data_IF_468026824169
#
_entry.id   IF_468026824169
#
_cell.length_a   1.000
_cell.length_b   1.000
_cell.length_c   1.000
_cell.angle_alpha   90.00
_cell.angle_beta   90.00
_cell.angle_gamma   90.00
#
_symmetry.space_group_name_H-M   'P 1'
#
loop_
_entity.id
_entity.type
_entity.pdbx_description
1 polymer ?
#
# COMPACT_ATOMS: atom_id res chain seq x y z
N UNK A 1 14.85 -37.46 13.95
CA UNK A 1 14.14 -36.35 15.01
C UNK A 1 14.68 -35.04 15.47
N UNK A 2 14.25 -34.13 14.36
CA UNK A 2 14.66 -32.74 14.36
C UNK A 2 14.36 -31.72 15.48
N UNK A 3 13.46 -32.20 16.37
CA UNK A 3 13.03 -31.44 17.12
C UNK A 3 13.00 -32.08 18.65
N UNK A 4 13.23 -32.55 19.37
CA UNK A 4 13.07 -33.41 20.76
C UNK A 4 11.88 -32.95 21.46
N UNK A 5 11.39 -32.00 21.64
CA UNK A 5 10.34 -30.75 22.51
C UNK A 5 8.99 -30.99 21.72
N UNK A 6 8.74 -31.14 20.49
CA UNK A 6 7.52 -31.49 20.00
C UNK A 6 6.79 -32.67 20.29
N UNK A 7 5.36 -32.30 21.16
CA UNK A 7 4.53 -33.27 21.85
C UNK A 7 3.65 -33.77 20.98
N UNK A 8 3.65 -33.45 20.05
CA UNK A 8 2.44 -33.52 18.69
C UNK A 8 3.38 -33.86 17.56
N UNK A 9 3.17 -34.84 16.75
CA UNK A 9 3.65 -35.44 15.18
C UNK A 9 3.01 -34.61 14.37
N UNK A 10 3.88 -33.06 13.50
CA UNK A 10 3.13 -32.83 12.45
C UNK A 10 3.31 -33.73 11.49
N UNK A 11 2.50 -33.93 11.05
CA UNK A 11 2.76 -34.71 9.45
C UNK A 11 3.30 -34.21 8.34
N UNK A 12 4.89 -34.97 7.56
CA UNK A 12 5.48 -34.41 6.81
C UNK A 12 4.73 -33.56 5.64
N UNK A 13 3.69 -34.40 4.68
CA UNK A 13 2.34 -34.12 3.84
C UNK A 13 2.16 -32.20 4.69
N UNK A 14 1.85 -32.17 5.18
CA UNK A 14 0.99 -30.76 5.90
C UNK A 14 2.43 -29.57 6.12
N UNK A 15 3.57 -30.30 6.77
CA UNK A 15 4.55 -29.42 6.80
C UNK A 15 5.40 -28.65 5.65
N UNK A 16 5.24 -29.59 4.32
CA UNK A 16 5.51 -29.04 2.87
C UNK A 16 4.98 -28.52 1.99
N UNK A 17 3.82 -28.66 2.74
CA UNK A 17 2.47 -27.49 1.72
C UNK A 17 2.05 -26.07 2.83
N UNK A 18 1.73 -25.99 4.01
CA UNK A 18 1.36 -25.47 4.67
C UNK A 18 1.91 -23.81 4.18
N UNK A 19 1.27 -23.11 4.14
CA UNK A 19 1.68 -21.58 3.83
C UNK A 19 1.35 -20.78 5.07
N UNK A 20 1.69 -19.48 5.29
CA UNK A 20 1.78 -18.75 6.56
C UNK A 20 0.15 -18.27 6.48
N UNK A 21 -0.73 -18.07 5.61
CA UNK A 21 -2.18 -17.65 5.94
C UNK A 21 -2.79 -19.23 6.46
N UNK A 22 -2.33 -20.10 6.16
CA UNK A 22 -3.20 -21.33 6.95
C UNK A 22 -2.79 -21.58 8.37
N UNK A 23 -1.43 -21.21 8.94
CA UNK A 23 -1.10 -21.14 10.23
C UNK A 23 -1.64 -19.96 11.09
N UNK A 24 -1.84 -18.94 10.39
CA UNK A 24 -2.57 -17.77 10.81
C UNK A 24 -4.57 -18.06 11.33
N UNK A 25 -5.13 -18.67 10.36
CA UNK A 25 -6.13 -19.28 10.23
C UNK A 25 -6.88 -20.26 11.24
N UNK A 26 -5.82 -21.11 11.47
CA UNK A 26 -6.25 -22.38 12.69
C UNK A 26 -4.97 -21.73 13.95
N UNK A 27 -4.21 -20.78 13.92
CA UNK A 27 -3.91 -20.25 15.29
C UNK A 27 -4.85 -19.36 16.29
N UNK A 28 -4.85 -19.22 17.73
CA UNK A 28 -5.34 -18.34 18.33
C UNK A 28 -4.59 -17.52 18.47
N UNK A 29 -5.50 -16.06 18.61
CA UNK A 29 -5.25 -14.74 18.94
C UNK A 29 -3.63 -14.23 19.53
N UNK A 30 -3.47 -14.94 20.43
CA UNK A 30 -2.18 -14.62 21.63
C UNK A 30 -0.89 -14.46 20.76
N UNK A 31 -0.83 -15.31 19.29
CA UNK A 31 0.28 -15.15 18.81
C UNK A 31 0.81 -13.90 18.09
N UNK A 32 -0.78 -13.22 17.49
CA UNK A 32 -0.17 -12.07 16.74
C UNK A 32 0.07 -11.06 17.47
N UNK A 33 -0.53 -11.17 18.77
CA UNK A 33 0.06 -9.84 19.83
C UNK A 33 1.81 -9.65 20.24
N UNK A 34 2.19 -10.75 20.03
CA UNK A 34 3.67 -10.80 20.08
C UNK A 34 4.56 -10.35 18.72
N UNK A 35 3.78 -10.91 17.77
CA UNK A 35 4.36 -10.06 16.17
C UNK A 35 3.67 -8.47 16.00
N UNK A 36 2.83 -8.10 17.12
CA UNK A 36 2.79 -6.59 16.75
C UNK A 36 3.84 -5.89 17.70
N UNK A 37 3.99 -6.30 19.12
CA UNK A 37 4.60 -5.91 20.15
C UNK A 37 6.48 -6.15 18.74
N UNK A 38 6.55 -6.62 18.46
CA UNK A 38 8.28 -7.18 17.15
C UNK A 38 7.91 -6.05 16.09
N UNK A 39 6.64 -5.97 15.59
CA UNK A 39 6.43 -4.89 14.95
C UNK A 39 6.78 -3.40 15.19
N UNK A 40 6.37 -3.09 16.21
CA UNK A 40 6.47 -1.74 16.35
C UNK A 40 7.99 -1.68 16.62
N UNK A 41 8.80 -2.04 17.67
CA UNK A 41 9.91 -2.20 17.35
C UNK A 41 10.76 -1.69 15.94
N UNK A 42 10.39 -2.09 14.91
CA UNK A 42 10.59 -1.49 13.83
C UNK A 42 10.28 -0.60 13.50
N UNK A 43 9.36 0.20 14.34
CA UNK A 43 8.76 1.56 13.71
C UNK A 43 9.33 2.42 13.98
N UNK A 44 10.02 3.96 13.54
CA UNK A 44 10.69 4.73 13.78
C UNK A 44 9.23 5.89 13.64
N UNK A 45 8.96 6.14 15.09
CA UNK A 45 7.49 7.19 15.10
C UNK A 45 8.16 8.84 15.17
N UNK A 46 7.22 9.55 14.97
CA UNK A 46 7.79 10.64 14.87
C UNK A 46 7.76 11.33 16.37
N UNK A 47 8.40 12.57 16.85
CA UNK A 47 8.81 13.26 17.97
C UNK A 47 7.60 13.58 18.87
N UNK A 48 6.22 13.60 18.20
CA UNK A 48 4.87 14.01 19.15
C UNK A 48 4.08 12.17 19.61
N UNK A 49 4.84 11.45 19.08
CA UNK A 49 4.57 9.93 19.74
C UNK A 49 5.09 9.69 20.92
N UNK A 50 4.37 9.32 21.74
CA UNK A 50 5.60 8.21 22.79
C UNK A 50 5.17 7.07 22.25
N UNK A 51 6.33 6.40 22.18
CA UNK A 51 6.52 5.18 21.94
C UNK A 51 6.41 4.06 23.25
N UNK A 52 6.88 3.99 24.51
CA UNK A 52 6.36 3.54 25.58
C UNK A 52 4.51 3.36 25.80
N UNK A 53 3.92 4.56 25.87
CA UNK A 53 2.59 4.41 25.87
C UNK A 53 2.24 3.57 24.58
N UNK A 54 2.52 3.74 23.55
CA UNK A 54 2.00 3.09 22.53
C UNK A 54 1.91 0.90 22.63
N UNK A 55 3.56 0.79 23.20
CA UNK A 55 3.62 -0.03 23.85
C UNK A 55 2.71 -0.67 24.45
N UNK A 56 2.63 -0.20 25.98
CA UNK A 56 1.58 -0.68 26.54
C UNK A 56 0.46 -0.39 26.40
N UNK A 57 -0.39 0.08 25.01
CA UNK A 57 -1.51 0.22 24.47
C UNK A 57 -1.97 -1.43 23.51
N UNK A 58 -0.94 -1.74 23.34
CA UNK A 58 -1.18 -3.17 22.10
C UNK A 58 -1.75 -4.42 23.75
N UNK A 59 -1.11 -4.40 24.70
CA UNK A 59 -2.07 -5.35 25.33
C UNK A 59 -3.66 -5.01 25.42
N UNK A 60 -3.80 -3.94 25.46
CA UNK A 60 -5.57 -3.29 25.87
C UNK A 60 -5.81 -3.50 24.09
N UNK A 61 -5.24 -3.86 22.98
CA UNK A 61 -5.72 -4.26 21.76
C UNK A 61 -6.05 -5.94 21.46
N UNK A 62 -6.03 -6.57 23.27
CA UNK A 62 -5.99 -7.92 23.06
C UNK A 62 -6.69 -8.29 24.59
N UNK A 63 -7.03 -7.10 25.47
CA UNK A 63 -7.27 -7.85 26.69
C UNK A 63 -9.06 -7.67 26.90
N UNK A 64 -10.04 -7.26 26.14
CA UNK A 64 -11.48 -7.44 26.21
C UNK A 64 -12.13 -7.56 24.61
N UNK A 65 -13.93 -7.65 24.40
CA UNK A 65 -13.96 -7.91 23.19
C UNK A 65 -14.20 -6.45 22.30
N UNK A 66 -13.75 -5.76 23.35
CA UNK A 66 -13.88 -3.98 23.12
C UNK A 66 -13.37 -3.90 21.21
N UNK A 67 -11.79 -4.58 21.31
CA UNK A 67 -11.23 -4.29 20.20
C UNK A 67 -11.65 -5.67 19.21
N UNK A 68 -12.51 -6.16 19.45
CA UNK A 68 -12.81 -7.89 18.88
C UNK A 68 -13.05 -7.46 17.22
N UNK A 69 -13.51 -6.38 17.21
CA UNK A 69 -14.45 -5.99 15.32
C UNK A 69 -12.79 -5.62 14.92
N UNK A 70 -11.70 -4.91 15.65
CA UNK A 70 -10.44 -4.27 15.09
C UNK A 70 -9.82 -5.59 14.41
N UNK A 71 -9.25 -6.44 15.53
CA UNK A 71 -8.54 -7.65 16.06
C UNK A 71 -9.16 -8.63 14.81
N UNK A 72 -10.32 -8.79 14.25
CA UNK A 72 -10.61 -8.96 13.29
C UNK A 72 -10.11 -8.60 11.78
N UNK A 73 -10.28 -6.74 11.63
CA UNK A 73 -9.57 -6.67 10.45
C UNK A 73 -8.40 -6.31 10.29
N UNK A 74 -7.17 -6.54 11.62
CA UNK A 74 -6.09 -6.81 11.74
C UNK A 74 -5.84 -8.11 10.97
N UNK A 75 -6.80 -9.22 11.38
CA UNK A 75 -6.47 -10.73 10.64
C UNK A 75 -6.58 -10.76 9.35
N UNK A 76 -7.84 -10.10 9.15
CA UNK A 76 -8.17 -10.29 7.88
C UNK A 76 -7.10 -9.52 6.55
N UNK A 77 -6.55 -8.25 7.06
CA UNK A 77 -5.63 -7.26 6.23
C UNK A 77 -4.23 -8.10 6.53
N UNK A 78 -4.08 -8.80 7.63
CA UNK A 78 -2.75 -9.61 7.29
C UNK A 78 -2.43 -10.62 6.14
N UNK A 79 -4.22 -11.46 6.13
CA UNK A 79 -4.27 -12.64 5.43
C UNK A 79 -4.16 -12.44 3.82
N UNK A 80 -4.58 -11.16 3.60
CA UNK A 80 -4.94 -10.69 2.51
C UNK A 80 -3.15 -10.05 1.93
N UNK A 81 -2.22 -9.58 2.53
CA UNK A 81 -1.03 -9.26 2.77
C UNK A 81 -0.02 -10.36 2.75
N UNK A 82 -0.26 -11.73 3.56
CA UNK A 82 0.68 -12.94 3.03
C UNK A 82 -0.54 -13.82 1.91
N UNK A 83 -1.20 -13.52 1.58
CA UNK A 83 -1.79 -14.08 0.56
C UNK A 83 -1.56 -14.09 -1.05
N UNK A 84 -0.31 -12.71 -1.15
CA UNK A 84 0.18 -12.35 -2.59
C UNK A 84 1.88 -12.47 -2.37
N UNK A 85 2.15 -12.53 -3.64
CA UNK A 85 3.48 -12.60 -4.28
C UNK A 85 4.09 -13.68 -3.44
N UNK A 86 5.66 -13.65 -2.88
CA UNK A 86 6.60 -15.07 -3.07
C UNK A 86 6.47 -14.96 -1.29
N UNK A 87 5.03 -14.35 -0.76
CA UNK A 87 5.43 -14.45 0.52
C UNK A 87 4.01 -16.05 0.79
N UNK A 88 3.42 -15.96 -0.21
CA UNK A 88 2.45 -16.77 -0.75
C UNK A 88 2.91 -18.41 -0.65
N UNK A 89 4.15 -19.01 -0.76
CA UNK A 89 4.51 -20.11 -0.92
C UNK A 89 4.38 -20.85 0.35
N UNK A 90 4.85 -22.00 0.40
CA UNK A 90 4.83 -23.32 0.89
C UNK A 90 6.26 -22.80 2.04
N UNK A 91 5.80 -22.74 3.38
CA UNK A 91 6.75 -22.51 4.37
C UNK A 91 8.14 -22.94 4.41
N UNK A 92 8.23 -24.10 3.67
CA UNK A 92 9.34 -25.18 3.56
C UNK A 92 10.22 -24.19 2.33
N UNK A 93 9.42 -24.23 1.11
CA UNK A 93 10.13 -23.70 0.47
C UNK A 93 10.74 -22.23 0.42
N UNK A 94 10.27 -21.65 1.03
CA UNK A 94 10.79 -20.35 1.87
C UNK A 94 12.21 -20.58 2.51
N UNK A 95 12.08 -21.41 3.41
CA UNK A 95 13.24 -21.53 3.69
C UNK A 95 14.32 -22.48 3.30
N UNK A 96 13.84 -23.17 2.36
CA UNK A 96 14.84 -23.68 1.11
C UNK A 96 15.71 -22.59 0.31
N UNK A 97 14.65 -21.81 -0.47
CA UNK A 97 15.44 -20.76 -1.11
C UNK A 97 16.39 -19.73 -0.27
N UNK A 98 15.99 -19.67 0.98
CA UNK A 98 16.69 -18.67 1.96
C UNK A 98 18.31 -19.64 2.23
N UNK A 99 17.82 -20.28 2.56
CA UNK A 99 19.24 -21.59 2.45
C UNK A 99 20.43 -22.01 1.06
N UNK A 100 19.53 -21.84 0.10
CA UNK A 100 20.14 -21.60 -1.37
C UNK A 100 21.17 -20.47 -1.67
N UNK A 101 20.49 -19.33 -1.39
CA UNK A 101 21.05 -17.78 -1.19
C UNK A 101 21.82 -17.95 -0.72
N UNK A 102 21.83 -18.35 0.80
CA UNK A 102 23.05 -17.97 2.03
C UNK A 102 24.34 -19.08 1.25
N UNK A 103 24.15 -19.87 0.67
CA UNK A 103 24.71 -21.02 -0.06
C UNK A 103 25.92 -20.05 -1.18
N UNK A 104 25.07 -19.70 -2.11
CA UNK A 104 26.00 -18.94 -3.37
C UNK A 104 26.37 -17.78 -2.63
N UNK A 105 25.84 -16.70 -1.76
CA UNK A 105 26.55 -15.55 -1.40
C UNK A 105 28.12 -15.95 -0.60
N UNK A 106 28.90 -17.01 -0.69
CA UNK A 106 29.66 -17.45 -0.04
C UNK A 106 29.87 -17.47 1.57
N UNK A 107 28.48 -17.17 2.68
CA UNK A 107 28.67 -17.38 3.60
C UNK A 107 28.57 -18.65 4.06
N UNK A 108 29.82 -19.28 4.58
CA UNK A 108 29.56 -20.45 5.28
C UNK A 108 28.80 -20.13 6.72
N UNK A 109 27.83 -19.72 6.88
CA UNK A 109 26.77 -19.47 8.36
C UNK A 109 25.78 -21.10 8.02
N UNK A 110 26.55 -21.95 8.89
CA UNK A 110 26.11 -23.27 9.52
C UNK A 110 24.47 -22.54 9.63
N UNK A 111 23.28 -22.86 8.85
CA UNK A 111 21.92 -22.60 9.58
C UNK A 111 22.15 -22.83 11.63
N UNK A 112 22.47 -22.49 12.69
CA UNK A 112 22.10 -22.49 14.19
C UNK A 112 20.63 -23.08 13.89
N UNK A 113 20.43 -24.23 14.18
CA UNK A 113 19.43 -24.52 14.95
C UNK A 113 18.64 -25.58 14.18
N UNK A 114 17.48 -26.14 14.68
CA UNK A 114 16.99 -26.86 13.51
C UNK A 114 15.96 -26.98 12.71
N UNK A 115 15.26 -27.18 11.82
CA UNK A 115 14.42 -27.21 10.80
C UNK A 115 13.25 -26.47 11.55
N UNK A 116 13.08 -26.68 12.48
CA UNK A 116 11.44 -26.82 13.23
C UNK A 116 11.45 -24.99 13.81
N UNK A 117 12.71 -24.84 14.61
CA UNK A 117 13.20 -23.23 14.51
C UNK A 117 13.21 -22.48 13.63
N UNK A 118 13.79 -22.68 12.03
CA UNK A 118 13.60 -22.04 10.92
C UNK A 118 12.12 -21.71 10.49
N UNK A 119 11.25 -22.62 10.76
CA UNK A 119 10.02 -23.01 10.82
C UNK A 119 8.81 -22.07 11.48
N UNK A 120 9.36 -22.26 12.57
CA UNK A 120 8.35 -21.07 13.65
C UNK A 120 9.04 -19.59 13.20
N UNK A 121 10.46 -18.93 12.98
CA UNK A 121 11.02 -18.02 13.22
C UNK A 121 10.66 -17.21 11.62
N UNK A 122 10.54 -18.55 10.86
CA UNK A 122 9.95 -18.14 9.63
C UNK A 122 8.69 -17.22 9.51
N UNK A 123 7.70 -17.97 10.07
CA UNK A 123 6.34 -17.86 10.22
C UNK A 123 6.27 -16.26 11.34
N UNK A 124 7.07 -16.06 12.23
CA UNK A 124 6.96 -14.93 12.96
C UNK A 124 7.47 -14.02 12.07
N UNK A 125 8.61 -13.84 11.44
CA UNK A 125 9.13 -13.00 10.44
C UNK A 125 8.22 -12.33 9.84
N UNK A 126 7.71 -13.27 8.82
CA UNK A 126 6.77 -12.95 8.27
C UNK A 126 5.51 -12.50 8.31
N UNK A 127 4.81 -12.44 9.44
CA UNK A 127 3.71 -11.78 9.98
C UNK A 127 4.24 -10.37 10.73
N UNK A 128 5.76 -10.79 10.74
CA UNK A 128 5.88 -9.59 11.98
C UNK A 128 6.22 -8.19 10.35
N UNK A 129 6.79 -8.86 9.23
CA UNK A 129 6.63 -7.98 8.25
C UNK A 129 5.23 -7.44 7.70
N UNK A 130 4.17 -8.38 7.64
CA UNK A 130 3.14 -8.24 7.15
C UNK A 130 2.59 -6.95 8.61
N UNK A 131 2.58 -7.17 9.65
CA UNK A 131 2.36 -6.40 10.75
C UNK A 131 2.71 -4.99 10.62
N UNK A 132 3.68 -4.70 10.12
CA UNK A 132 4.98 -3.76 9.86
C UNK A 132 4.14 -2.89 9.05
N UNK A 133 3.90 -3.03 7.51
CA UNK A 133 3.05 -2.40 6.76
C UNK A 133 1.74 -2.36 7.22
N UNK A 134 0.68 -3.13 7.75
CA UNK A 134 -0.27 -2.66 8.61
C UNK A 134 -0.44 -1.36 9.39
N UNK A 135 0.53 -1.33 10.59
CA UNK A 135 0.81 -0.81 11.04
C UNK A 135 1.10 1.08 10.71
N UNK A 136 2.17 0.52 9.79
CA UNK A 136 2.85 1.94 8.84
C UNK A 136 1.68 2.89 8.31
N UNK A 137 0.42 1.96 8.05
CA UNK A 137 -0.90 2.52 6.99
C UNK A 137 -1.58 3.08 8.37
N UNK A 138 -1.74 2.12 9.64
CA UNK A 138 -2.65 2.96 10.82
C UNK A 138 -1.79 4.16 11.59
N UNK A 139 -0.62 3.86 11.56
CA UNK A 139 -0.01 5.05 12.17
C UNK A 139 -0.04 6.41 11.40
N UNK A 140 -0.07 5.92 9.92
CA UNK A 140 0.23 7.52 9.45
C UNK A 140 -0.04 8.60 10.01
N UNK A 141 0.30 9.78 9.97
CA UNK A 141 -0.48 11.24 9.97
C UNK A 141 -1.04 11.36 11.85
N UNK A 142 -0.45 9.86 12.99
CA UNK A 142 -0.84 10.16 13.87
C UNK A 142 -2.65 9.11 14.34
N UNK A 143 -3.03 8.66 12.95
CA UNK A 143 -4.41 8.26 13.37
C UNK A 143 -4.56 6.96 14.29
N UNK A 144 -3.38 6.47 14.45
CA UNK A 144 -3.83 5.35 15.52
C UNK A 144 -3.70 5.92 16.84
N UNK A 145 -2.83 6.88 17.18
CA UNK A 145 -2.97 7.44 18.24
C UNK A 145 -4.71 8.14 18.57
N UNK A 146 -5.69 8.80 17.28
CA UNK A 146 -7.14 9.46 17.96
C UNK A 146 -7.64 8.24 17.90
N UNK A 147 -7.43 7.09 17.65
CA UNK A 147 -8.22 5.70 18.09
C UNK A 147 -8.32 5.45 19.19
N UNK A 148 -7.17 5.23 19.91
CA UNK A 148 -6.97 4.98 21.45
C UNK A 148 -7.57 6.26 22.31
N UNK A 149 -6.91 7.05 22.08
CA UNK A 149 -7.62 9.13 22.61
C UNK A 149 -8.93 8.42 22.46
N UNK A 150 -10.38 7.98 21.67
CA UNK A 150 -11.46 7.94 21.91
C UNK A 150 -11.94 6.74 22.26
N UNK A 151 -11.38 5.37 22.31
CA UNK A 151 -10.98 4.70 23.50
C UNK A 151 -10.87 5.02 24.94
N UNK A 152 -9.85 5.53 25.28
CA UNK A 152 -9.75 5.93 26.34
C UNK A 152 -10.82 7.37 27.06
N UNK A 153 -11.40 7.46 26.23
CA UNK A 153 -12.78 9.07 26.34
C UNK A 153 -13.94 8.19 25.84
N UNK A 154 -14.60 7.11 25.65
CA UNK A 154 -15.50 6.60 25.52
C UNK A 154 -16.11 7.24 24.07
N UNK A 155 -15.25 7.54 23.28
CA UNK A 155 -16.29 8.14 21.62
C UNK A 155 -16.47 7.04 20.44
N UNK A 156 -17.12 6.49 20.81
CA UNK A 156 -17.50 5.62 20.34
C UNK A 156 -17.41 5.36 18.90
N UNK A 157 -17.94 6.72 18.41
CA UNK A 157 -18.52 7.17 16.17
C UNK A 157 -16.45 7.15 16.40
N UNK A 158 -15.48 7.59 16.33
CA UNK A 158 -14.29 7.55 16.10
C UNK A 158 -13.80 6.18 15.80
N UNK A 159 -13.50 5.32 17.27
CA UNK A 159 -13.84 3.91 16.86
C UNK A 159 -14.05 3.68 15.74
N UNK A 160 -15.57 3.55 15.34
CA UNK A 160 -16.26 2.78 14.45
C UNK A 160 -15.76 3.20 13.33
N UNK A 161 -15.56 4.75 12.92
CA UNK A 161 -14.75 5.39 11.85
C UNK A 161 -13.53 4.45 11.20
N UNK A 162 -12.99 4.87 12.37
CA UNK A 162 -11.21 4.27 12.21
C UNK A 162 -11.52 2.82 11.71
N UNK A 163 -11.80 1.71 12.60
CA UNK A 163 -12.46 0.49 12.15
C UNK A 163 -12.93 0.19 10.71
N UNK A 164 -14.11 0.78 10.19
CA UNK A 164 -14.62 1.23 9.15
C UNK A 164 -13.58 1.76 7.82
N UNK A 165 -12.43 2.43 8.26
CA UNK A 165 -12.26 2.95 7.20
C UNK A 165 -10.80 1.72 6.80
N UNK A 166 -10.49 1.07 8.26
CA UNK A 166 -9.09 0.10 8.13
C UNK A 166 -9.87 -1.18 7.79
N UNK A 167 -10.74 -1.31 7.65
CA UNK A 167 -11.82 -2.21 6.81
C UNK A 167 -11.34 -2.79 4.98
N UNK A 168 -12.06 -0.97 4.98
CA UNK A 168 -11.98 -0.97 3.36
C UNK A 168 -10.09 -0.85 2.25
N UNK A 169 -10.69 -1.87 1.91
CA UNK A 169 -9.69 -2.11 0.73
C UNK A 169 -9.50 -1.15 -0.31
N UNK A 170 -9.76 -0.04 -0.35
CA UNK A 170 -9.93 1.04 -1.35
C UNK A 170 -9.64 2.19 -0.50
N UNK A 171 -9.65 2.46 0.36
CA UNK A 171 -9.56 3.56 1.30
C UNK A 171 -8.46 3.12 1.76
N UNK A 172 -8.16 2.39 2.59
CA UNK A 172 -6.40 2.00 3.05
C UNK A 172 -6.22 0.91 2.33
N UNK A 173 -4.98 1.01 1.17
CA UNK A 173 -4.07 0.51 0.76
C UNK A 173 -2.97 0.05 1.61
N UNK A 174 -2.15 -0.78 2.00
CA UNK A 174 -1.66 -1.52 2.42
C UNK A 174 -0.63 -2.41 1.56
N UNK A 175 0.69 -1.83 1.58
CA UNK A 175 2.03 -2.52 0.71
C UNK A 175 2.04 -3.88 0.84
N UNK A 176 2.00 -4.17 -0.60
CA UNK A 176 2.72 -5.76 -0.84
C UNK A 176 4.16 -5.97 0.34
N UNK A 177 4.45 -6.84 0.49
CA UNK A 177 5.91 -7.28 1.10
C UNK A 177 6.69 -7.88 0.04
N UNK A 178 7.71 -6.51 -0.22
CA UNK A 178 8.53 -7.03 -1.21
C UNK A 178 10.10 -7.82 -0.68
N UNK A 179 10.72 -8.43 -1.66
CA UNK A 179 12.06 -8.70 -1.32
C UNK A 179 12.02 -9.83 0.00
N UNK A 180 11.01 -10.57 -0.27
CA UNK A 180 10.82 -11.98 1.24
C UNK A 180 12.16 -12.15 1.19
N UNK A 181 12.65 -12.91 0.60
CA UNK A 181 13.60 -13.70 0.80
C UNK A 181 15.15 -12.88 0.91
N UNK A 182 14.81 -11.79 0.81
CA UNK A 182 16.73 -10.64 1.31
C UNK A 182 16.00 -10.56 2.98
N UNK A 183 14.81 -10.12 3.20
CA UNK A 183 14.53 -9.44 4.46
C UNK A 183 14.60 -11.20 5.44
N UNK A 184 14.29 -11.97 4.74
CA UNK A 184 14.29 -13.02 5.54
C UNK A 184 15.89 -13.72 5.83
N UNK A 185 16.50 -13.15 4.92
CA UNK A 185 17.94 -13.96 5.14
C UNK A 185 19.04 -12.55 6.07
N UNK A 186 18.44 -10.98 5.89
CA UNK A 186 19.14 -10.13 6.96
C UNK A 186 18.99 -10.82 8.19
N UNK A 187 19.43 -10.80 9.31
CA UNK A 187 19.37 -10.75 10.63
C UNK A 187 19.70 -9.18 10.97
N UNK A 188 19.43 -7.79 9.97
CA UNK A 188 19.57 -7.02 10.80
C UNK A 188 18.05 -6.02 10.81
N UNK A 189 17.99 -5.26 12.08
CA UNK A 189 17.02 -4.37 12.14
C UNK A 189 16.38 -3.81 11.30
N UNK A 190 15.77 -3.38 10.40
CA UNK A 190 15.58 -2.91 9.41
C UNK A 190 14.35 -1.98 10.38
N UNK A 191 14.30 -0.81 10.15
CA UNK A 191 13.92 0.47 10.85
C UNK A 191 12.77 1.31 9.83
N UNK A 192 11.61 1.41 10.11
CA UNK A 192 10.73 1.63 8.72
C UNK A 192 10.06 3.20 9.63
N UNK A 193 10.35 4.56 9.01
CA UNK A 193 9.81 5.73 9.10
C UNK A 193 8.38 5.65 9.19
N UNK A 194 7.72 6.12 10.61
CA UNK A 194 6.06 6.48 10.50
C UNK A 194 6.08 7.37 9.30
N UNK A 195 5.09 7.51 8.37
CA UNK A 195 4.86 8.97 7.37
C UNK A 195 4.07 9.84 8.49
N UNK A 196 4.52 11.02 8.24
CA UNK A 196 3.64 12.09 9.23
C UNK A 196 3.86 13.07 8.29
N UNK A 197 2.88 14.20 7.93
CA UNK A 197 2.55 15.40 6.97
C UNK A 197 2.07 16.25 8.19
N UNK A 198 1.51 15.89 9.25
CA UNK A 198 0.56 16.15 9.98
C UNK A 198 0.14 15.52 11.28
N UNK A 199 -0.17 16.02 12.05
CA UNK A 199 -1.30 15.44 13.59
C UNK A 199 -2.56 15.54 13.04
N UNK A 200 -3.15 14.75 12.50
CA UNK A 200 -4.64 14.24 12.79
C UNK A 200 -5.05 14.26 14.18
N UNK A 201 -6.48 15.17 13.68
CA UNK A 201 -7.44 14.98 14.93
C UNK A 201 -8.65 14.30 14.32
N UNK A 202 -8.67 13.61 13.37
CA UNK A 202 -10.13 12.59 13.24
C UNK A 202 -8.91 11.60 12.16
N UNK A 203 -9.86 10.31 12.29
CA UNK A 203 -9.39 9.22 11.64
C UNK A 203 -9.25 8.91 9.80
N UNK A 204 -8.21 8.56 9.86
CA UNK A 204 -7.81 8.30 8.12
C UNK A 204 -7.98 10.04 7.13
N UNK A 205 -8.30 11.25 7.91
CA UNK A 205 -8.58 12.47 7.26
C UNK A 205 -7.98 12.39 5.82
N UNK A 206 -7.21 12.77 5.62
CA UNK A 206 -6.69 12.43 4.27
C UNK A 206 -7.07 11.52 2.98
N UNK A 207 -7.11 10.14 3.92
CA UNK A 207 -8.16 9.54 2.64
C UNK A 207 -9.14 9.24 2.49
N UNK A 208 -10.07 9.67 3.09
CA UNK A 208 -11.27 10.24 3.44
C UNK A 208 -11.64 11.59 2.62
N UNK A 209 -10.86 12.31 2.71
CA UNK A 209 -10.69 13.40 1.53
C UNK A 209 -10.80 13.40 0.53
N UNK A 210 -9.37 12.64 -0.11
CA UNK A 210 -9.03 11.47 -1.35
C UNK A 210 -10.20 11.24 -1.87
N UNK A 211 -11.02 10.43 -0.88
CA UNK A 211 -11.84 9.53 -1.72
C UNK A 211 -13.17 10.28 -1.79
N UNK A 212 -13.67 11.17 -0.92
CA UNK A 212 -14.72 12.12 -1.08
C UNK A 212 -14.34 13.08 -2.49
N UNK A 213 -13.00 13.50 -2.43
CA UNK A 213 -12.73 14.24 -3.84
C UNK A 213 -12.93 12.97 -5.39
N UNK A 214 -12.81 11.83 -5.10
CA UNK A 214 -12.77 11.20 -6.19
C UNK A 214 -14.29 10.75 -6.81
N UNK A 215 -15.22 10.43 -5.67
CA UNK A 215 -16.74 10.58 -5.77
C UNK A 215 -16.77 11.76 -6.31
N UNK A 216 -16.75 13.03 -6.16
CA UNK A 216 -17.26 14.45 -6.43
C UNK A 216 -16.81 14.03 -8.03
N UNK A 217 -15.67 14.25 -8.23
CA UNK A 217 -15.05 14.49 -9.86
C UNK A 217 -15.82 13.41 -10.60
N UNK A 218 -15.78 11.68 -10.19
CA UNK A 218 -16.69 10.56 -11.09
C UNK A 218 -18.50 11.45 -11.35
N UNK A 219 -18.66 11.59 -10.54
CA UNK A 219 -20.31 12.04 -10.15
C UNK A 219 -20.27 13.42 -10.94
N UNK A 220 -19.06 14.49 -11.22
CA UNK A 220 -19.22 15.85 -12.15
C UNK A 220 -19.30 15.02 -13.21
N UNK A 221 -17.77 14.08 -14.10
CA UNK A 221 -17.57 13.62 -14.97
C UNK A 221 -18.95 12.98 -15.72
N UNK A 222 -19.50 12.26 -15.09
CA UNK A 222 -20.82 11.13 -14.92
C UNK A 222 -21.80 11.65 -15.53
N UNK A 223 -21.87 13.19 -14.76
CA UNK A 223 -23.08 13.93 -15.01
C UNK A 223 -23.75 14.47 -16.53
N UNK A 224 -25.25 13.58 -16.89
CA UNK A 224 -25.44 13.58 -18.22
C UNK A 224 -25.50 15.06 -19.07
N UNK A 225 -25.73 15.82 -17.80
CA UNK A 225 -25.88 17.49 -18.36
C UNK A 225 -24.18 17.99 -18.61
N UNK A 226 -23.09 17.57 -18.12
CA UNK A 226 -21.97 17.88 -18.37
C UNK A 226 -21.19 17.28 -19.77
N UNK A 227 -21.65 15.61 -19.27
CA UNK A 227 -21.48 14.98 -20.49
C UNK A 227 -22.30 15.85 -22.32
N UNK A 228 -23.47 16.28 -21.97
CA UNK A 228 -24.06 16.56 -23.04
C UNK A 228 -23.54 18.48 -23.48
N UNK A 229 -22.66 18.63 -22.42
CA UNK A 229 -22.29 20.09 -22.63
C UNK A 229 -20.96 20.03 -23.40
N UNK A 230 -20.13 19.04 -22.93
CA UNK A 230 -18.83 18.97 -23.50
C UNK A 230 -18.44 18.59 -24.72
N UNK A 231 -20.13 17.22 -25.57
CA UNK A 231 -20.52 17.00 -26.82
C UNK A 231 -20.75 18.38 -27.81
N UNK A 232 -21.60 19.23 -26.88
CA UNK A 232 -21.82 20.35 -27.86
C UNK A 232 -21.30 21.42 -27.73
N UNK A 233 -19.91 21.41 -26.87
CA UNK A 233 -18.68 22.49 -27.10
C UNK A 233 -17.55 21.63 -28.00
N UNK A 234 -17.44 20.18 -28.18
CA UNK A 234 -17.03 19.74 -29.25
C UNK A 234 -17.25 19.21 -30.78
N UNK A 235 -18.47 19.51 -30.70
CA UNK A 235 -19.50 19.94 -32.15
C UNK A 235 -19.00 21.28 -33.04
N UNK A 236 -19.21 22.42 -31.29
CA UNK A 236 -19.18 23.56 -32.18
C UNK A 236 -17.60 24.00 -31.94
N UNK A 237 -16.40 23.26 -31.82
CA UNK A 237 -15.21 23.33 -32.44
C UNK A 237 -14.53 22.59 -33.75
N UNK A 238 -15.59 21.98 -33.45
CA UNK A 238 -15.39 21.04 -35.30
C UNK A 238 -15.98 21.84 -36.22
N UNK A 239 -17.15 22.32 -36.14
CA UNK A 239 -17.94 23.31 -36.87
C UNK A 239 -16.87 24.36 -37.14
N UNK A 240 -16.31 25.06 -36.37
CA UNK A 240 -15.57 25.84 -36.59
C UNK A 240 -14.08 25.93 -37.09
N UNK A 241 -13.82 24.98 -36.96
CA UNK A 241 -12.48 24.37 -38.02
C UNK A 241 -13.12 24.01 -38.88
N UNK A 242 -14.24 22.95 -39.85
CA UNK A 242 -15.04 22.94 -40.45
C UNK A 242 -14.92 24.03 -41.45
N UNK A 243 -15.58 25.70 -41.00
CA UNK A 243 -15.57 27.03 -41.30
C UNK A 243 -14.61 27.37 -41.84
N UNK A 244 -13.34 27.47 -41.53
CA UNK A 244 -11.83 27.62 -41.51
C UNK A 244 -11.39 27.47 -42.64
N UNK A 245 -11.79 25.76 -42.74
CA UNK A 245 -10.71 24.90 -43.85
C UNK A 245 -11.71 25.33 -45.22
N UNK A 246 -13.06 25.51 -45.18
CA UNK A 246 -14.23 25.86 -46.32
C UNK A 246 -13.25 27.34 -47.08
N UNK A 247 -13.50 28.43 -45.82
CA UNK A 247 -12.99 29.62 -46.50
C UNK A 247 -11.38 29.89 -47.26
N UNK A 248 -10.83 28.83 -46.44
CA UNK A 248 -9.26 28.57 -47.14
C UNK A 248 -9.68 27.90 -48.54
N UNK A 249 -10.22 27.43 -48.94
CA UNK A 249 -10.50 26.98 -50.17
C UNK A 249 -11.25 26.99 -51.38
N UNK A 250 -11.78 28.61 -50.87
CA UNK A 250 -13.11 29.78 -51.57
C UNK A 250 -11.91 30.57 -51.73
N UNK A 251 -11.01 30.87 -51.39
CA UNK A 251 -9.97 32.11 -51.32
C UNK A 251 -8.81 31.66 -52.42
N UNK A 252 -8.17 30.44 -52.59
CA UNK A 252 -7.74 30.06 -53.52
C UNK A 252 -8.09 30.04 -55.16
N UNK A 253 -9.56 29.97 -55.25
CA UNK A 253 -10.19 29.34 -56.57
C UNK A 253 -10.24 31.26 -57.17
N UNK A 254 -9.72 32.13 -56.66
CA UNK A 254 -9.95 33.48 -57.09
C UNK A 254 -8.86 34.38 -57.81
N UNK A 255 -7.57 33.63 -56.97
CA UNK A 255 -6.25 33.86 -57.71
C UNK A 255 -5.67 33.65 -58.71
N UNK A 256 -6.26 32.74 -59.52
CA UNK A 256 -5.58 31.63 -60.81
C UNK A 256 -5.46 32.97 -62.23
N UNK A 257 -5.68 33.96 -61.99
CA UNK A 257 -5.95 34.72 -63.35
C UNK A 257 -5.22 36.22 -63.15
N UNK A 258 -4.17 36.36 -63.71
CA UNK A 258 -3.25 37.90 -63.62
C UNK A 258 -2.18 37.98 -62.80
N UNK A 259 -0.89 37.61 -63.21
CA UNK A 259 0.55 37.96 -63.57
C UNK A 259 1.42 37.84 -64.37
N UNK A 260 1.29 37.73 -65.37
CA UNK A 260 2.39 37.99 -66.01
C UNK A 260 2.85 39.43 -66.30
N UNK A 261 4.35 39.87 -66.06
CA UNK A 261 5.13 40.90 -66.99
C UNK A 261 5.31 42.04 -65.86
N UNK A 262 6.38 42.13 -65.10
CA UNK A 262 7.08 43.17 -65.50
C UNK A 262 8.49 42.99 -65.24
N UNK A 263 9.57 43.33 -65.76
CA UNK A 263 11.10 42.74 -65.72
C UNK A 263 11.54 44.08 -65.23
N UNK A 264 12.89 44.31 -64.64
CA UNK A 264 13.88 45.24 -64.51
C UNK A 264 14.21 46.42 -63.58
N UNK A 265 14.74 46.11 -62.88
CA UNK A 265 15.70 47.16 -63.01
C UNK A 265 15.76 48.21 -61.35
N UNK A 266 16.71 48.66 -60.55
CA UNK A 266 17.63 49.27 -60.55
C UNK A 266 18.63 48.70 -59.38
N UNK A 267 20.00 48.84 -59.54
CA UNK A 267 21.58 48.50 -58.41
C UNK A 267 21.67 49.20 -57.99
N UNK A 268 22.26 48.53 -56.92
CA UNK A 268 23.37 49.29 -56.09
C UNK A 268 23.30 49.70 -55.06
N UNK A 269 24.28 49.48 -54.15
CA UNK A 269 25.03 50.13 -52.89
C UNK A 269 25.04 51.03 -52.05
N UNK A 270 25.07 50.68 -50.46
CA UNK A 270 26.05 50.39 -49.91
C UNK A 270 25.94 49.82 -48.31
N UNK A 271 27.50 49.53 -47.67
CA UNK A 271 27.81 48.80 -46.63
C UNK A 271 28.20 49.98 -46.01
N UNK A 272 28.18 49.84 -44.44
CA UNK A 272 28.46 50.87 -43.31
C UNK A 272 27.72 51.85 -42.92
#
# INVERSE_FOLDING_TARGET
MDYLSCTEPISLKTLLTQRVTDVINNEPIPNIRNNIRRALGHLRFPACVNVYKELERVPLLFKDNVFEEFQAVIKQRLLSVLSIGPVNEPIAHIIFQRAKKRKNGGEKQICEGSFFEHYKHTIDKLVTMGLINILLACYENCYFQICFNGFERQMTELDHIFVSCAKSFLLLQIEEIKQVTSRLAEDTIELHVVPMKYTAQFPFSHLLHRWCQKQLVDQIVNNPKIIALDETIKMEEKKTEEIKTEDKSQSIAKAGDKSTKAVQSAKIFFIE
#
